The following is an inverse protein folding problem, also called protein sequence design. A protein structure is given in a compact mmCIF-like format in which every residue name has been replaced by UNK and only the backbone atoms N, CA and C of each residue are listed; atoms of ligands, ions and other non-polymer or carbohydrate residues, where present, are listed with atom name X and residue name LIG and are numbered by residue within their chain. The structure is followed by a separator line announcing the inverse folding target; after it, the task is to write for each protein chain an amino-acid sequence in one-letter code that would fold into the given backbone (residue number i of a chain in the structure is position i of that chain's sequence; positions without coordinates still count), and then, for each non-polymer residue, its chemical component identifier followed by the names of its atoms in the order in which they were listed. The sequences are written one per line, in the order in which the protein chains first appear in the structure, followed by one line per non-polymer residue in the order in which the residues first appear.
data_IF_162394719774
#
_entry.id   IF_162394719774
#
_cell.length_a   1.000
_cell.length_b   1.000
_cell.length_c   1.000
_cell.angle_alpha   90.00
_cell.angle_beta   90.00
_cell.angle_gamma   90.00
#
_symmetry.space_group_name_H-M   'P 1'
#
loop_
_entity.id
_entity.type
_entity.pdbx_description
1 polymer ?
#
# COMPACT_ATOMS: atom_id res chain seq x y z
N UNK A 1 17.04 4.23 1.89
CA UNK A 1 15.09 3.80 1.61
C UNK A 1 14.90 4.58 2.50
N UNK A 2 14.05 5.93 1.91
CA UNK A 2 13.76 7.15 2.29
C UNK A 2 13.06 7.15 3.63
N UNK A 3 12.92 7.79 4.75
CA UNK A 3 12.39 7.78 5.85
C UNK A 3 11.03 7.74 5.67
N UNK A 4 10.32 8.52 4.69
CA UNK A 4 9.11 8.27 4.47
C UNK A 4 8.11 7.12 3.79
N UNK A 5 9.20 6.08 3.13
CA UNK A 5 9.04 4.48 2.75
C UNK A 5 9.31 4.30 3.84
N UNK A 6 10.26 4.31 4.84
CA UNK A 6 10.39 3.33 5.90
C UNK A 6 9.09 3.54 7.12
N UNK A 7 8.67 5.28 7.00
CA UNK A 7 7.07 5.04 8.00
C UNK A 7 6.17 4.93 7.64
N UNK A 8 5.78 4.45 6.08
CA UNK A 8 4.48 3.82 5.10
C UNK A 8 5.13 2.13 5.56
N UNK A 9 6.14 1.53 5.58
CA UNK A 9 6.30 0.36 6.06
C UNK A 9 5.62 -0.54 7.30
N UNK A 10 5.96 0.95 8.11
CA UNK A 10 5.69 0.74 9.69
C UNK A 10 4.18 0.90 10.08
N UNK A 11 3.65 1.55 9.79
CA UNK A 11 2.30 2.06 9.58
C UNK A 11 1.36 1.04 9.01
N UNK A 12 2.18 0.84 7.89
CA UNK A 12 1.27 -0.75 7.01
C UNK A 12 1.38 -2.21 7.87
N UNK A 13 2.25 -2.48 8.09
CA UNK A 13 2.23 -3.42 9.29
C UNK A 13 1.61 -3.37 10.34
N UNK A 14 1.46 -2.59 11.09
CA UNK A 14 1.06 -2.34 12.24
C UNK A 14 -0.43 -2.38 11.57
N UNK A 15 -1.02 -1.60 11.03
CA UNK A 15 -2.48 -1.32 10.86
C UNK A 15 -3.22 -1.67 10.04
N UNK A 16 -2.40 -2.71 9.08
CA UNK A 16 -2.65 -3.28 7.84
C UNK A 16 -3.43 -2.53 7.09
N UNK A 17 -2.84 -0.75 6.79
CA UNK A 17 -3.46 -0.14 5.70
C UNK A 17 -2.12 1.12 6.05
N UNK A 18 -2.18 2.27 4.78
CA UNK A 18 -1.64 3.27 5.25
C UNK A 18 -2.35 4.31 3.85
N UNK A 19 -2.40 5.53 4.54
CA UNK A 19 -2.77 6.55 3.84
C UNK A 19 -1.11 7.70 2.78
N UNK A 20 -1.12 7.90 1.82
CA UNK A 20 0.17 9.02 1.47
C UNK A 20 -0.20 9.66 0.12
N UNK A 21 0.79 10.84 0.16
CA UNK A 21 1.07 11.51 -1.03
C UNK A 21 1.99 10.82 -1.81
N UNK A 22 2.23 10.74 -3.41
CA UNK A 22 3.08 10.18 -4.09
C UNK A 22 3.13 11.92 -5.67
N UNK A 23 3.88 12.90 -5.42
CA UNK A 23 3.34 14.06 -6.34
C UNK A 23 2.35 14.71 -5.50
N UNK A 24 1.67 15.27 -4.81
CA UNK A 24 0.57 15.71 -4.14
C UNK A 24 -0.65 14.62 -4.44
N UNK A 25 -0.33 13.34 -5.31
CA UNK A 25 -1.03 12.40 -5.65
C UNK A 25 -2.13 11.79 -4.52
N UNK A 26 -2.99 11.53 -4.17
CA UNK A 26 -3.65 10.17 -2.87
C UNK A 26 -3.24 8.98 -3.39
N UNK A 27 -2.66 7.99 -2.25
CA UNK A 27 -2.66 6.39 -2.27
C UNK A 27 -2.97 6.06 -1.50
N UNK A 28 -3.76 5.07 -1.14
CA UNK A 28 -3.91 3.83 -0.20
C UNK A 28 -3.12 2.92 -0.49
N UNK A 29 -2.40 2.70 0.57
CA UNK A 29 -1.47 0.91 0.66
C UNK A 29 -2.45 0.38 1.54
N UNK A 30 -3.36 -0.99 1.25
CA UNK A 30 -4.01 -1.45 2.53
C UNK A 30 -4.17 -3.25 1.99
N UNK A 31 -3.83 -3.86 3.23
CA UNK A 31 -4.11 -5.33 3.27
C UNK A 31 -5.16 -5.89 2.84
N UNK A 32 -5.69 -6.48 1.98
CA UNK A 32 -7.28 -7.10 1.61
C UNK A 32 -6.78 -8.96 1.48
N UNK A 33 -7.34 -9.50 2.75
CA UNK A 33 -7.55 -10.78 2.78
C UNK A 33 -9.00 -11.27 2.71
N UNK A 34 -9.29 -12.44 2.12
CA UNK A 34 -10.61 -13.07 2.13
C UNK A 34 -10.42 -14.48 2.44
N UNK A 35 -11.03 -14.25 3.22
CA UNK A 35 -11.13 -16.05 3.62
C UNK A 35 -12.72 -16.33 3.48
N UNK A 36 -12.82 -17.14 2.39
CA UNK A 36 -14.04 -17.42 1.71
C UNK A 36 -14.37 -19.07 1.92
N UNK A 37 -15.19 -19.52 2.33
CA UNK A 37 -15.45 -21.05 2.40
C UNK A 37 -16.19 -21.27 1.04
N UNK A 38 -15.23 -21.67 0.06
CA UNK A 38 -15.60 -22.47 -1.45
C UNK A 38 -14.41 -21.87 -2.25
N UNK A 39 -13.86 -20.73 -2.32
CA UNK A 39 -13.20 -20.56 -3.69
C UNK A 39 -12.27 -19.72 -3.53
N UNK A 40 -10.86 -20.24 -3.97
CA UNK A 40 -9.92 -18.94 -3.42
C UNK A 40 -9.58 -17.92 -2.28
N UNK A 41 -8.70 -18.28 -1.03
CA UNK A 41 -7.90 -17.47 -0.17
C UNK A 41 -7.18 -16.40 -0.78
N UNK A 42 -7.73 -15.16 -0.82
CA UNK A 42 -6.81 -14.37 -1.52
C UNK A 42 -6.67 -13.39 -0.12
N UNK A 43 -4.67 -13.00 -0.29
CA UNK A 43 -4.06 -12.65 1.07
C UNK A 43 -3.32 -12.03 0.48
N UNK A 44 -3.35 -10.48 -0.13
CA UNK A 44 -2.43 -9.27 -1.21
C UNK A 44 -2.96 -8.17 -0.12
N UNK A 45 -1.66 -7.27 -0.76
CA UNK A 45 -2.09 -6.00 -0.46
C UNK A 45 -1.88 -5.46 -1.76
N UNK A 46 -3.25 -4.12 -1.71
CA UNK A 46 -3.44 -3.10 -2.95
C UNK A 46 -2.79 -2.12 -2.64
N UNK A 47 -2.26 -1.53 -3.49
CA UNK A 47 -2.14 -0.36 -3.99
C UNK A 47 -3.26 0.22 -4.73
N UNK A 48 -3.52 1.50 -4.11
CA UNK A 48 -4.62 1.92 -4.44
C UNK A 48 -4.58 3.45 -4.79
N UNK A 49 -4.74 4.16 -6.33
CA UNK A 49 -5.23 5.27 -6.53
C UNK A 49 -6.36 5.88 -6.22
N UNK A 50 -6.44 7.10 -5.28
CA UNK A 50 -7.75 7.03 -4.38
C UNK A 50 -8.47 8.29 -5.75
N UNK A 51 -7.69 8.97 -6.56
CA UNK A 51 -8.91 9.32 -7.48
C UNK A 51 -9.29 8.54 -8.71
N UNK A 52 -9.05 7.73 -8.79
CA UNK A 52 -8.70 7.28 -10.50
C UNK A 52 -9.29 5.95 -9.89
N UNK A 53 -9.39 5.01 -8.55
CA UNK A 53 -9.95 3.63 -7.90
C UNK A 53 -9.15 2.68 -8.63
N UNK A 54 -7.85 2.93 -9.33
CA UNK A 54 -7.01 1.98 -9.78
C UNK A 54 -6.42 0.95 -9.00
N UNK A 55 -6.24 -0.23 -8.92
CA UNK A 55 -5.60 -0.99 -8.04
C UNK A 55 -4.49 -1.55 -8.73
N UNK A 56 -3.41 -1.80 -7.50
CA UNK A 56 -2.17 -3.16 -8.43
C UNK A 56 -1.91 -3.81 -6.71
N UNK A 57 -2.08 -4.87 -7.36
CA UNK A 57 -1.92 -6.16 -5.88
C UNK A 57 -0.42 -6.55 -6.26
N UNK A 58 -0.30 -7.09 -4.31
CA UNK A 58 1.11 -7.15 -4.19
C UNK A 58 0.61 -8.37 -3.63
N UNK A 59 1.98 -9.47 -3.79
CA UNK A 59 1.83 -11.04 -3.34
C UNK A 59 2.02 -10.48 -1.03
N UNK A 60 3.18 -9.80 -1.30
CA UNK A 60 3.50 -9.11 0.45
C UNK A 60 3.91 -7.60 -0.27
N UNK A 61 3.55 -7.28 1.29
CA UNK A 61 4.23 -6.13 1.80
C UNK A 61 5.38 -5.55 1.54
N UNK A 62 6.14 -6.55 1.13
CA UNK A 62 7.65 -5.83 0.75
C UNK A 62 7.95 -5.62 -1.18
N UNK A 63 7.15 -7.45 -1.48
CA UNK A 63 6.52 -6.78 -2.93
C UNK A 63 5.95 -5.33 -2.98
N UNK A 64 5.24 -4.42 -2.72
CA UNK A 64 4.31 -3.15 -2.55
C UNK A 64 5.38 -2.10 -2.36
N UNK A 65 6.01 -2.57 -1.33
CA UNK A 65 7.42 -1.49 -0.55
C UNK A 65 8.43 -1.29 -1.87
N UNK A 66 8.94 -2.21 -2.36
CA UNK A 66 9.70 -2.36 -3.39
C UNK A 66 9.22 -1.83 -4.96
N UNK A 67 7.63 -1.84 -5.48
CA UNK A 67 7.13 -1.41 -6.72
C UNK A 67 7.27 0.66 -6.50
N UNK A 68 6.62 0.69 -5.03
CA UNK A 68 6.51 2.44 -4.53
C UNK A 68 7.84 2.38 -4.26
N UNK A 69 9.20 2.05 -4.21
CA UNK A 69 10.16 2.64 -4.03
C UNK A 69 11.24 2.62 -5.40
N UNK A 70 10.30 2.15 -6.74
CA UNK A 70 11.13 1.92 -7.94
C UNK A 70 10.26 3.04 -8.53
N UNK A 71 9.02 3.05 -8.47
CA UNK A 71 7.42 3.84 -9.26
C UNK A 71 7.31 4.85 -9.13
N UNK A 72 7.31 5.29 -7.69
CA UNK A 72 7.31 6.57 -6.73
C UNK A 72 8.23 7.42 -6.29
N UNK A 73 8.92 8.30 -6.91
CA UNK A 73 9.84 8.84 -6.44
C UNK A 73 9.17 10.04 -5.32
N UNK A 74 8.34 10.73 -5.01
CA UNK A 74 7.87 11.66 -3.86
C UNK A 74 6.85 10.71 -3.27
N UNK A 75 7.21 10.05 -2.33
CA UNK A 75 6.51 9.85 -1.19
C UNK A 75 6.48 10.65 -0.08
N UNK A 76 5.37 11.37 0.24
CA UNK A 76 5.21 12.64 1.47
C UNK A 76 3.91 12.14 2.04
N UNK A 77 3.39 12.99 3.34
CA UNK A 77 2.36 12.86 3.94
C UNK A 77 1.89 11.58 4.58
N UNK A 78 2.78 10.54 4.92
CA UNK A 78 2.07 9.24 5.07
C UNK A 78 1.55 9.60 6.48
N UNK A 79 0.39 9.01 6.32
CA UNK A 79 -0.77 9.28 7.43
C UNK A 79 -1.62 7.70 8.26
N UNK A 80 -1.64 7.37 8.77
CA UNK A 80 -2.01 6.59 9.72
C UNK A 80 -3.37 7.34 10.71
N UNK A 81 -4.85 7.68 9.78
CA UNK A 81 -6.00 7.84 10.31
C UNK A 81 -6.39 6.86 11.15
#
# INVERSE_FOLDING_TARGET
MDKQLHTLRNIANERTWASFLNDNHPYSLLHWSIAGVGQEVKDVWLLQDEVTFQTTEFPTLDDAMQWISENMEQVTDVLAQ
#
